data_IF_984836607783
#
_entry.id   IF_984836607783
#
_cell.length_a   1.000
_cell.length_b   1.000
_cell.length_c   1.000
_cell.angle_alpha   90.00
_cell.angle_beta   90.00
_cell.angle_gamma   90.00
#
_symmetry.space_group_name_H-M   'P 1'
#
loop_
_entity.id
_entity.type
_entity.pdbx_description
1 polymer ?
#
# COMPACT_ATOMS: atom_id res chain seq x y z
N UNK A 1 -12.92 -13.24 -36.26
CA UNK A 1 -12.49 -12.63 -34.90
C UNK A 1 -11.80 -12.31 -34.35
N UNK A 2 -11.16 -10.97 -34.54
CA UNK A 2 -9.82 -10.28 -33.84
C UNK A 2 -9.21 -10.78 -32.56
N UNK A 3 -8.32 -11.63 -32.36
CA UNK A 3 -7.68 -11.82 -31.00
C UNK A 3 -7.12 -10.31 -30.77
N UNK A 4 -7.40 -9.58 -29.73
CA UNK A 4 -6.83 -8.31 -29.06
C UNK A 4 -5.55 -8.98 -28.75
N UNK A 5 -4.98 -7.75 -28.79
CA UNK A 5 -3.36 -7.72 -28.52
C UNK A 5 -3.37 -7.23 -26.71
N UNK A 6 -2.38 -7.74 -26.36
CA UNK A 6 -1.87 -6.94 -25.13
C UNK A 6 -2.07 -5.60 -24.76
N UNK A 7 -1.85 -4.89 -25.81
CA UNK A 7 -2.21 -3.22 -26.02
C UNK A 7 -2.79 -2.87 -26.02
N UNK A 8 -3.75 -3.41 -26.98
CA UNK A 8 -4.81 -3.17 -26.77
C UNK A 8 -6.34 -3.07 -26.28
N UNK A 9 -6.05 -4.36 -25.26
CA UNK A 9 -6.54 -4.89 -23.90
C UNK A 9 -6.63 -3.63 -23.42
N UNK A 10 -4.76 -3.01 -22.27
CA UNK A 10 -4.50 -2.24 -21.41
C UNK A 10 -5.15 -0.74 -22.06
N UNK A 11 -4.97 -0.14 -23.36
CA UNK A 11 -5.36 0.78 -23.79
C UNK A 11 -7.00 0.99 -24.04
N UNK A 12 -7.50 -0.12 -23.64
CA UNK A 12 -9.37 0.05 -23.53
C UNK A 12 -9.33 0.05 -22.03
N UNK A 13 -8.61 -0.45 -21.27
CA UNK A 13 -8.96 -0.23 -19.68
C UNK A 13 -8.35 0.91 -19.38
N UNK A 14 -7.19 1.44 -19.82
CA UNK A 14 -6.57 2.79 -19.08
C UNK A 14 -7.67 3.94 -19.92
N UNK A 15 -8.12 3.34 -20.80
CA UNK A 15 -9.08 5.11 -21.49
C UNK A 15 -10.54 5.01 -20.72
N UNK A 16 -11.09 3.73 -20.36
CA UNK A 16 -11.80 3.55 -19.37
C UNK A 16 -11.39 4.02 -18.48
N UNK A 17 -10.69 3.92 -17.30
CA UNK A 17 -10.20 4.60 -15.71
C UNK A 17 -10.03 5.71 -15.95
N UNK A 18 -9.67 6.64 -17.39
CA UNK A 18 -9.55 7.61 -17.54
C UNK A 18 -10.70 8.60 -17.47
N UNK A 19 -11.91 7.98 -18.18
CA UNK A 19 -13.21 8.59 -17.89
C UNK A 19 -13.50 8.22 -17.20
N UNK A 20 -13.46 6.91 -15.89
CA UNK A 20 -14.21 7.24 -14.74
C UNK A 20 -13.64 7.91 -13.63
N UNK A 21 -12.31 8.28 -14.07
CA UNK A 21 -11.66 9.22 -12.41
C UNK A 21 -10.94 10.25 -12.81
N UNK A 22 -11.69 11.12 -13.98
CA UNK A 22 -11.74 12.74 -14.75
C UNK A 22 -12.37 13.38 -13.87
N UNK A 23 -13.22 13.01 -12.89
CA UNK A 23 -13.99 13.99 -11.75
C UNK A 23 -13.55 13.82 -10.65
N UNK A 24 -12.40 13.05 -11.07
CA UNK A 24 -12.03 12.97 -9.12
C UNK A 24 -10.44 13.64 -9.15
N UNK A 25 -9.87 14.02 -10.13
CA UNK A 25 -8.42 14.02 -9.98
C UNK A 25 -7.39 13.25 -9.82
N UNK A 26 -7.67 12.07 -10.49
CA UNK A 26 -7.08 11.31 -10.15
C UNK A 26 -6.10 11.41 -11.86
N UNK A 27 -4.67 10.97 -11.92
CA UNK A 27 -3.55 10.47 -12.75
C UNK A 27 -4.08 9.10 -13.62
N UNK A 28 -4.20 8.62 -14.48
CA UNK A 28 -3.99 7.17 -14.64
C UNK A 28 -2.89 7.13 -16.10
N UNK A 29 -2.01 6.38 -15.75
CA UNK A 29 -0.72 6.38 -16.17
C UNK A 29 -0.88 4.61 -17.26
N UNK A 30 -0.62 4.43 -18.10
CA UNK A 30 -0.16 3.20 -18.71
C UNK A 30 1.62 2.60 -18.35
N UNK A 31 1.69 1.69 -17.46
CA UNK A 31 3.03 1.09 -17.06
C UNK A 31 3.04 0.02 -17.25
N UNK A 32 4.45 -0.43 -17.59
CA UNK A 32 4.67 -1.67 -18.55
C UNK A 32 4.08 -3.17 -17.85
N UNK A 33 3.68 -3.43 -17.02
CA UNK A 33 2.73 -4.45 -16.52
C UNK A 33 1.60 -4.62 -16.14
N UNK A 34 0.63 -2.94 -16.41
CA UNK A 34 -0.86 -2.76 -16.10
C UNK A 34 -1.21 -1.43 -15.89
N UNK A 35 -2.36 -0.59 -15.28
CA UNK A 35 -2.37 0.72 -15.07
C UNK A 35 -2.25 0.91 -13.76
N UNK A 36 -1.54 2.05 -13.83
CA UNK A 36 -1.10 2.69 -12.58
C UNK A 36 -2.20 4.41 -12.35
N UNK A 37 -2.31 4.09 -11.04
CA UNK A 37 -3.27 5.34 -10.64
C UNK A 37 -2.85 6.17 -9.78
N UNK A 38 -2.52 7.68 -9.54
CA UNK A 38 -2.05 8.27 -8.45
C UNK A 38 -2.72 9.76 -8.08
N UNK A 39 -2.62 10.07 -6.93
CA UNK A 39 -3.12 11.24 -7.02
C UNK A 39 -1.85 11.73 -5.53
N UNK A 40 -1.40 13.11 -6.08
CA UNK A 40 -0.81 13.73 -4.88
C UNK A 40 -1.08 15.06 -4.49
N UNK A 41 -1.18 14.62 -3.52
CA UNK A 41 -1.22 16.21 -2.25
C UNK A 41 -0.05 16.89 -1.69
N UNK A 42 -0.02 18.02 -1.24
CA UNK A 42 1.45 18.43 -0.28
C UNK A 42 1.64 17.47 0.88
N UNK A 43 0.89 16.80 1.15
CA UNK A 43 0.68 15.76 2.48
C UNK A 43 1.12 14.14 2.05
N UNK A 44 0.28 14.00 1.14
CA UNK A 44 0.22 12.55 0.59
C UNK A 44 0.37 12.43 -0.84
N UNK A 45 0.73 11.35 -1.04
CA UNK A 45 0.77 10.50 -2.38
C UNK A 45 -0.12 9.06 -2.27
N UNK A 46 -1.04 9.36 -2.82
CA UNK A 46 -2.31 8.24 -3.25
C UNK A 46 -1.83 7.24 -4.68
N UNK A 47 -1.89 5.96 -4.52
CA UNK A 47 -1.48 5.07 -5.61
C UNK A 47 -2.15 3.99 -5.75
N UNK A 48 -2.36 3.15 -6.62
CA UNK A 48 -2.92 2.31 -7.03
C UNK A 48 -3.35 1.67 -8.41
N UNK A 49 -2.50 0.66 -8.03
CA UNK A 49 -1.38 -0.52 -9.35
C UNK A 49 -2.80 -1.75 -9.82
N UNK A 50 -3.06 -1.71 -10.86
CA UNK A 50 -3.99 -3.08 -11.30
C UNK A 50 -2.96 -3.48 -12.44
N UNK A 51 -2.71 -5.28 -11.92
CA UNK A 51 -1.33 -5.79 -13.31
C UNK A 51 -2.42 -6.14 -14.31
N UNK A 52 -1.66 -6.13 -15.01
CA UNK A 52 -2.66 -6.86 -16.96
C UNK A 52 -1.71 -7.44 -17.28
N UNK A 53 -1.30 -8.73 -17.36
CA UNK A 53 -0.78 -9.48 -17.87
C UNK A 53 -1.15 -10.42 -18.77
N UNK A 54 -0.06 -11.11 -19.72
CA UNK A 54 -0.59 -11.88 -20.48
C UNK A 54 -0.13 -12.98 -19.93
N UNK A 55 -1.47 -13.89 -19.94
CA UNK A 55 -1.50 -15.25 -19.16
C UNK A 55 -2.21 -16.23 -19.99
N UNK A 56 -1.60 -17.12 -20.84
CA UNK A 56 -2.73 -18.43 -21.48
C UNK A 56 -2.63 -19.48 -20.57
N UNK A 57 -3.87 -19.37 -19.65
CA UNK A 57 -4.18 -21.24 -19.43
C UNK A 57 -4.95 -21.59 -20.38
N UNK A 58 -4.39 -22.71 -20.34
CA UNK A 58 -5.26 -23.94 -21.40
C UNK A 58 -6.59 -24.62 -20.59
N UNK A 59 -6.47 -24.36 -19.22
CA UNK A 59 -7.61 -25.17 -18.71
C UNK A 59 -9.06 -23.59 -17.86
N UNK A 60 -8.41 -22.91 -18.78
CA UNK A 60 -9.52 -21.42 -18.62
C UNK A 60 -10.10 -20.78 -19.76
N UNK A 61 -8.70 -20.92 -20.40
CA UNK A 61 -8.90 -20.79 -21.79
C UNK A 61 -8.33 -19.60 -21.84
N UNK A 62 -8.34 -18.75 -20.85
CA UNK A 62 -8.19 -17.70 -20.73
C UNK A 62 -6.95 -16.49 -21.21
N UNK A 63 -7.24 -15.45 -22.09
CA UNK A 63 -5.44 -15.30 -22.97
C UNK A 63 -4.67 -13.95 -21.77
N UNK A 64 -5.68 -13.12 -20.76
CA UNK A 64 -5.03 -11.97 -20.32
C UNK A 64 -5.26 -12.54 -18.77
N UNK A 65 -4.79 -12.01 -18.04
CA UNK A 65 -4.73 -11.89 -16.41
C UNK A 65 -4.95 -10.39 -15.92
N UNK A 66 -5.98 -10.15 -15.25
CA UNK A 66 -6.25 -9.01 -14.48
C UNK A 66 -6.12 -9.07 -13.10
N UNK A 67 -5.26 -8.81 -12.38
CA UNK A 67 -4.76 -8.71 -10.70
C UNK A 67 -5.73 -8.21 -10.13
N UNK A 68 -6.08 -8.27 -8.87
CA UNK A 68 -6.74 -7.43 -7.96
C UNK A 68 -5.81 -5.65 -7.94
N UNK A 69 -6.12 -4.91 -7.45
CA UNK A 69 -5.52 -4.09 -7.76
C UNK A 69 -5.07 -4.02 -6.41
N UNK A 70 -3.61 -3.40 -6.01
CA UNK A 70 -3.28 -2.62 -5.24
C UNK A 70 -3.26 -1.24 -4.79
N UNK A 71 -3.38 -0.82 -3.71
CA UNK A 71 -4.05 0.52 -3.13
C UNK A 71 -2.58 0.86 -2.23
N UNK A 72 -1.99 1.98 -2.07
CA UNK A 72 -1.09 2.54 -0.73
C UNK A 72 -1.43 3.60 -0.86
N UNK A 73 -1.30 4.63 0.44
CA UNK A 73 -0.59 5.84 0.62
C UNK A 73 0.41 6.14 1.46
N UNK A 74 1.16 7.33 0.91
CA UNK A 74 2.80 7.75 1.03
C UNK A 74 2.36 9.11 2.02
N UNK A 75 3.02 8.83 3.24
CA UNK A 75 2.53 10.29 3.91
C UNK A 75 3.74 10.81 4.01
N UNK A 76 4.54 11.83 3.08
CA UNK A 76 5.73 12.31 2.75
C UNK A 76 6.52 12.67 3.90
N UNK A 77 5.92 12.89 5.20
CA UNK A 77 6.44 13.43 6.57
C UNK A 77 6.92 11.91 6.85
N UNK A 78 6.44 10.93 7.05
CA UNK A 78 7.05 9.57 7.46
C UNK A 78 7.92 9.25 7.00
N UNK A 79 8.16 8.89 5.50
CA UNK A 79 8.95 8.53 4.41
C UNK A 79 10.23 9.37 4.96
N UNK A 80 9.87 10.75 4.88
CA UNK A 80 11.15 11.57 4.54
C UNK A 80 12.19 10.99 5.90
N UNK A 81 11.41 11.28 7.55
CA UNK A 81 11.82 10.59 8.58
C UNK A 81 12.38 9.66 8.39
N UNK A 82 11.96 8.37 7.65
CA UNK A 82 12.46 7.11 7.53
C UNK A 82 13.84 6.98 6.80
N UNK A 83 13.71 7.79 5.50
CA UNK A 83 14.71 7.80 4.70
C UNK A 83 15.96 8.78 5.15
N UNK A 84 15.75 9.55 6.21
CA UNK A 84 16.86 10.28 6.74
C UNK A 84 17.67 8.96 8.11
N UNK A 85 16.67 8.51 8.86
CA UNK A 85 17.13 7.52 9.60
C UNK A 85 17.90 6.20 8.61
N UNK A 86 17.42 5.99 8.06
CA UNK A 86 17.56 4.62 7.61
C UNK A 86 18.19 4.44 6.40
N UNK A 87 19.89 3.73 6.28
CA UNK A 87 20.31 3.97 5.05
C UNK A 87 19.72 3.01 3.97
N UNK A 88 18.46 2.10 4.14
CA UNK A 88 17.82 1.04 3.28
C UNK A 88 16.58 1.42 2.39
N UNK A 89 16.39 2.95 2.86
CA UNK A 89 15.30 3.45 2.07
C UNK A 89 15.53 4.31 0.99
N UNK A 90 16.12 3.67 -0.24
CA UNK A 90 16.66 4.29 -1.27
C UNK A 90 15.78 4.65 -2.74
N UNK A 91 14.07 4.54 -2.03
CA UNK A 91 13.39 4.86 -3.13
C UNK A 91 12.23 5.14 -2.34
N UNK A 92 11.57 6.81 -2.87
CA UNK A 92 10.29 7.19 -2.76
C UNK A 92 9.28 7.05 -2.97
N UNK A 93 8.99 5.58 -3.47
CA UNK A 93 7.96 4.57 -3.55
C UNK A 93 7.42 3.65 -2.44
N UNK A 94 8.24 4.04 -0.96
CA UNK A 94 7.63 2.82 -0.11
C UNK A 94 6.47 3.82 0.35
N UNK A 95 4.96 2.59 0.70
CA UNK A 95 4.11 3.16 1.07
C UNK A 95 4.48 3.47 2.54
N UNK A 96 3.18 4.04 3.05
CA UNK A 96 3.31 4.52 4.63
C UNK A 96 1.95 3.27 5.13
N UNK A 97 1.17 3.37 3.98
CA UNK A 97 -0.04 2.31 4.55
C UNK A 97 -0.52 1.67 3.15
N UNK A 98 -0.78 0.39 3.34
CA UNK A 98 -1.26 -0.73 2.27
C UNK A 98 -1.97 -1.06 2.96
N UNK A 99 -3.41 -1.56 1.85
CA UNK A 99 -3.69 -2.97 2.25
C UNK A 99 -3.11 -3.73 0.79
N UNK A 100 -2.07 -4.68 1.96
CA UNK A 100 -1.65 -5.86 1.01
C UNK A 100 -2.46 -7.08 0.78
N UNK A 101 -2.64 -7.92 -0.13
CA UNK A 101 -3.42 -8.99 -1.03
C UNK A 101 -4.08 -9.73 0.27
N UNK A 102 -3.97 -9.63 1.56
CA UNK A 102 -4.67 -10.34 2.44
C UNK A 102 -5.03 -9.57 3.98
N UNK A 103 -5.90 -8.60 3.27
CA UNK A 103 -6.45 -7.83 4.55
C UNK A 103 -8.02 -8.38 4.62
N UNK A 104 -7.76 -9.37 5.61
CA UNK A 104 -9.15 -10.21 6.28
C UNK A 104 -10.06 -9.81 7.45
N UNK A 105 -9.74 -8.49 7.27
CA UNK A 105 -11.25 -8.14 8.31
C UNK A 105 -12.56 -7.83 7.82
N UNK A 106 -12.71 -8.44 6.63
CA UNK A 106 -13.70 -8.83 5.62
C UNK A 106 -14.11 -8.10 4.28
N UNK A 107 -12.79 -8.09 3.68
CA UNK A 107 -12.80 -7.67 2.12
C UNK A 107 -12.63 -9.41 1.83
N UNK A 108 -11.82 -9.95 1.91
CA UNK A 108 -12.35 -11.46 1.31
C UNK A 108 -13.31 -12.08 0.88
N UNK A 109 -14.55 -11.71 1.66
CA UNK A 109 -15.87 -12.21 1.38
C UNK A 109 -16.87 -11.55 0.52
N UNK A 110 -16.10 -10.20 0.04
CA UNK A 110 -16.65 -9.13 -1.01
C UNK A 110 -15.82 -8.94 -2.19
N UNK A 111 -14.72 -9.81 -2.20
CA UNK A 111 -13.88 -9.63 -3.08
C UNK A 111 -14.76 -10.30 -4.75
N UNK A 112 -15.01 -9.84 -5.67
CA UNK A 112 -15.65 -9.92 -6.98
C UNK A 112 -15.03 -11.15 -7.09
N UNK A 113 -15.20 -12.78 -7.79
CA UNK A 113 -14.63 -13.68 -7.98
C UNK A 113 -13.03 -13.15 -9.06
N UNK A 114 -11.94 -13.50 -9.01
CA UNK A 114 -10.50 -13.63 -9.73
C UNK A 114 -11.29 -13.16 -11.10
N UNK A 115 -11.17 -12.26 -11.85
CA UNK A 115 -11.36 -11.34 -13.42
C UNK A 115 -10.93 -12.82 -13.87
N UNK A 116 -11.74 -13.55 -14.25
CA UNK A 116 -11.57 -14.75 -15.12
C UNK A 116 -10.63 -14.29 -16.66
N UNK A 117 -9.94 -14.73 -16.99
CA UNK A 117 -9.18 -14.26 -18.21
C UNK A 117 -9.80 -13.60 -19.06
N UNK A 118 -9.48 -12.64 -20.44
CA UNK A 118 -10.46 -11.81 -21.24
C UNK A 118 -9.77 -12.86 -22.24
N UNK A 119 -10.71 -13.31 -23.21
CA UNK A 119 -11.28 -13.81 -24.59
C UNK A 119 -11.71 -12.85 -25.70
N UNK A 120 -12.45 -12.10 -25.31
CA UNK A 120 -13.46 -11.30 -26.34
C UNK A 120 -13.51 -9.82 -25.26
N UNK A 121 -14.32 -9.40 -26.31
CA UNK A 121 -14.74 -7.45 -25.95
C UNK A 121 -15.73 -7.37 -25.03
N UNK A 122 -16.82 -8.55 -25.59
CA UNK A 122 -17.79 -8.11 -24.17
C UNK A 122 -17.02 -8.75 -23.04
N UNK A 123 -16.48 -10.14 -22.54
CA UNK A 123 -15.57 -10.12 -21.57
C UNK A 123 -14.92 -8.88 -20.88
N UNK A 124 -14.27 -8.28 -21.40
CA UNK A 124 -13.00 -7.08 -21.13
C UNK A 124 -13.96 -6.13 -20.91
N UNK A 125 -15.13 -5.11 -21.44
CA UNK A 125 -16.05 -4.90 -21.16
C UNK A 125 -16.80 -4.99 -19.70
N UNK A 126 -17.22 -5.97 -19.25
CA UNK A 126 -17.53 -6.79 -18.13
C UNK A 126 -16.29 -6.91 -16.58
N UNK A 127 -15.11 -7.25 -17.37
CA UNK A 127 -14.10 -6.80 -16.31
C UNK A 127 -13.54 -5.31 -16.32
N UNK A 128 -13.69 -4.93 -16.74
CA UNK A 128 -13.35 -3.45 -16.19
C UNK A 128 -14.32 -2.63 -15.75
N UNK A 129 -16.15 -2.96 -16.16
CA UNK A 129 -16.99 -2.41 -15.44
C UNK A 129 -17.08 -2.93 -13.94
N UNK A 130 -16.68 -4.37 -13.75
CA UNK A 130 -16.36 -5.00 -12.33
C UNK A 130 -14.92 -4.54 -11.65
N UNK A 131 -14.16 -4.06 -12.51
CA UNK A 131 -12.70 -3.33 -11.86
C UNK A 131 -13.47 -1.69 -11.37
N UNK A 132 -14.02 -0.99 -12.03
CA UNK A 132 -14.68 0.28 -11.90
C UNK A 132 -15.55 0.16 -10.24
N UNK A 133 -16.52 -0.94 -10.58
CA UNK A 133 -17.04 -0.81 -8.76
C UNK A 133 -16.12 -1.61 -8.10
N UNK A 134 -15.42 -2.35 -7.95
CA UNK A 134 -14.55 -2.60 -7.03
C UNK A 134 -13.48 -1.41 -6.76
N UNK A 135 -12.74 -0.34 -7.70
CA UNK A 135 -12.29 0.70 -6.90
C UNK A 135 -13.09 1.61 -6.12
N UNK A 136 -14.42 2.05 -6.61
CA UNK A 136 -15.49 2.60 -5.79
C UNK A 136 -15.95 1.84 -4.45
N UNK A 137 -16.10 1.07 -4.22
CA UNK A 137 -16.54 0.37 -3.07
C UNK A 137 -15.61 0.22 -2.40
N UNK A 138 -14.49 0.06 -2.64
CA UNK A 138 -13.02 -0.79 -1.67
C UNK A 138 -12.02 0.07 -1.94
N UNK A 139 -11.05 0.68 -2.69
CA UNK A 139 -10.16 1.27 -3.10
C UNK A 139 -10.74 3.04 -2.75
N UNK A 140 -11.09 3.54 -2.96
CA UNK A 140 -11.48 4.93 -2.82
C UNK A 140 -12.42 4.98 -1.33
N UNK A 141 -12.93 4.39 -0.55
CA UNK A 141 -13.17 4.11 0.70
C UNK A 141 -11.66 4.33 1.59
N UNK A 142 -10.63 3.37 1.21
CA UNK A 142 -9.86 3.32 2.27
C UNK A 142 -9.18 4.61 2.09
N UNK A 143 -9.08 5.56 1.33
CA UNK A 143 -8.32 6.96 1.25
C UNK A 143 -9.13 7.63 2.23
N UNK A 144 -10.29 7.40 1.79
CA UNK A 144 -11.52 8.67 2.75
C UNK A 144 -11.26 8.21 4.16
N UNK A 145 -11.18 6.76 4.51
CA UNK A 145 -11.04 6.34 5.65
C UNK A 145 -9.70 7.16 6.99
N UNK A 146 -8.57 6.60 5.81
CA UNK A 146 -7.34 6.84 6.17
C UNK A 146 -6.56 8.79 6.26
N UNK A 147 -7.49 9.59 5.76
CA UNK A 147 -7.02 10.94 5.10
C UNK A 147 -5.83 11.80 5.92
N UNK A 148 -5.59 11.12 7.31
CA UNK A 148 -4.66 12.14 8.28
C UNK A 148 -3.65 10.84 9.25
N UNK A 149 -2.32 11.12 10.10
CA UNK A 149 -1.70 10.44 10.51
C UNK A 149 -2.15 9.89 11.51
N UNK A 150 -3.54 11.06 11.93
CA UNK A 150 -4.30 10.78 13.13
C UNK A 150 -5.46 9.25 13.34
N UNK A 151 -6.12 9.26 12.03
CA UNK A 151 -7.11 7.93 11.85
C UNK A 151 -5.74 6.99 11.69
N UNK A 152 -4.75 6.88 10.76
CA UNK A 152 -3.56 5.61 10.65
C UNK A 152 -3.40 5.33 11.70
N UNK A 153 -2.96 6.08 12.99
CA UNK A 153 -2.51 5.94 14.35
C UNK A 153 -3.56 5.28 15.00
N UNK A 154 -4.85 5.60 14.86
CA UNK A 154 -6.08 5.09 15.78
C UNK A 154 -6.39 3.98 15.16
N UNK A 155 -6.37 3.76 13.86
CA UNK A 155 -6.07 2.09 13.24
C UNK A 155 -5.02 1.27 14.02
N UNK A 156 -3.87 1.99 13.51
CA UNK A 156 -2.82 0.87 14.34
C UNK A 156 -2.86 0.36 16.10
N UNK A 157 -3.23 1.16 16.94
CA UNK A 157 -3.60 0.86 17.93
C UNK A 157 -4.34 -0.24 17.92
N UNK A 158 -5.26 -0.54 17.33
CA UNK A 158 -6.16 -2.03 17.30
C UNK A 158 -5.35 -2.88 16.79
N UNK A 159 -4.43 -2.47 16.03
CA UNK A 159 -3.75 -3.85 15.36
C UNK A 159 -2.95 -4.93 16.10
N UNK A 160 -2.98 -5.88 16.49
CA UNK A 160 -1.63 -6.69 17.26
C UNK A 160 0.09 -6.43 16.51
N UNK A 161 0.54 -6.25 17.14
CA UNK A 161 2.24 -6.19 17.03
C UNK A 161 2.68 -6.74 15.48
N UNK A 162 2.26 -8.17 15.46
CA UNK A 162 2.65 -9.32 15.10
C UNK A 162 1.87 -8.91 13.48
N UNK A 163 0.54 -7.90 13.32
CA UNK A 163 0.09 -8.35 12.26
C UNK A 163 -0.04 -6.62 11.36
N UNK A 164 0.65 -6.01 12.22
CA UNK A 164 0.64 -4.57 11.98
C UNK A 164 1.55 -4.70 10.49
N UNK A 165 2.71 -5.27 9.99
CA UNK A 165 3.22 -5.29 8.13
C UNK A 165 2.17 -5.90 7.35
N UNK A 166 0.59 -5.97 7.69
CA UNK A 166 -0.20 -6.43 6.76
C UNK A 166 -0.81 -4.74 6.48
N UNK A 167 -0.79 -3.60 7.63
CA UNK A 167 -1.26 -2.49 7.13
C UNK A 167 -0.57 -1.31 6.92
N UNK A 168 0.79 -1.31 7.51
CA UNK A 168 1.89 -0.25 7.47
C UNK A 168 3.15 -1.62 6.86
N UNK A 169 3.79 -0.28 6.15
CA UNK A 169 4.75 -0.67 5.86
C UNK A 169 6.32 -1.59 5.86
N UNK A 170 7.22 -2.27 5.62
CA UNK A 170 8.53 -2.01 6.03
C UNK A 170 9.28 -0.91 6.11
N UNK A 171 9.88 -0.42 7.17
CA UNK A 171 10.18 -1.05 8.66
C UNK A 171 8.97 -0.70 9.23
N UNK A 172 8.25 -1.72 10.05
CA UNK A 172 7.42 -1.48 10.55
C UNK A 172 7.52 -0.95 12.09
N UNK A 173 8.76 -0.95 13.34
CA UNK A 173 8.43 -0.57 14.13
C UNK A 173 9.15 0.69 14.13
N UNK A 174 10.12 0.97 13.41
CA UNK A 174 10.35 2.65 13.06
C UNK A 174 9.00 3.33 12.42
N UNK A 175 8.22 2.62 11.59
CA UNK A 175 7.31 3.67 10.84
C UNK A 175 6.27 3.61 11.88
N UNK A 176 5.71 2.84 12.72
CA UNK A 176 4.93 2.90 13.80
C UNK A 176 5.51 4.08 14.65
N UNK A 177 6.88 4.09 15.12
CA UNK A 177 7.67 4.79 16.26
C UNK A 177 7.41 6.29 14.96
N UNK A 178 7.26 6.74 14.01
CA UNK A 178 6.94 8.16 13.31
C UNK A 178 5.89 8.30 13.29
N UNK A 179 4.82 7.16 13.03
CA UNK A 179 3.56 7.65 12.79
C UNK A 179 2.93 7.91 14.52
N UNK A 180 3.27 7.37 15.32
CA UNK A 180 2.65 7.87 16.47
C UNK A 180 3.20 9.11 17.00
N UNK A 181 4.57 9.45 16.55
CA UNK A 181 5.11 11.07 17.59
C UNK A 181 4.29 11.75 16.51
N UNK A 182 4.00 11.74 15.04
CA UNK A 182 3.73 13.00 13.88
C UNK A 182 2.36 12.99 14.23
N UNK A 183 1.66 11.66 14.56
CA UNK A 183 -0.10 11.93 15.24
C UNK A 183 0.12 12.36 16.39
N UNK A 184 0.94 12.60 17.21
CA UNK A 184 0.56 13.60 18.80
C UNK A 184 0.00 12.31 19.37
N UNK A 185 0.68 10.86 19.08
CA UNK A 185 0.15 10.39 20.15
C UNK A 185 0.47 10.07 21.73
N UNK A 186 -0.21 10.02 22.84
CA UNK A 186 0.24 10.15 24.14
C UNK A 186 1.39 8.75 24.70
N UNK A 187 0.40 7.80 23.57
CA UNK A 187 1.23 6.96 24.30
C UNK A 187 2.59 6.17 23.45
N UNK A 188 3.26 7.63 23.15
CA UNK A 188 4.82 7.52 21.96
C UNK A 188 5.75 6.76 23.04
N UNK A 189 5.95 7.61 24.25
CA UNK A 189 7.41 7.93 25.17
C UNK A 189 7.29 6.13 25.90
N UNK A 190 5.61 5.51 26.15
CA UNK A 190 5.74 3.66 26.29
C UNK A 190 5.94 2.95 25.24
N UNK A 191 5.90 3.35 23.73
CA UNK A 191 5.54 2.44 23.01
C UNK A 191 7.51 2.41 22.79
N UNK A 192 7.65 3.77 22.93
CA UNK A 192 9.35 3.68 22.39
C UNK A 192 10.34 2.89 23.61
N UNK A 193 10.06 3.34 24.50
CA UNK A 193 10.64 2.38 26.14
C UNK A 193 10.76 0.97 26.11
N UNK A 194 9.41 0.43 25.84
CA UNK A 194 9.57 -0.98 25.38
C UNK A 194 10.03 -1.51 24.42
N UNK A 195 9.97 -0.95 22.96
CA UNK A 195 10.81 -1.13 21.91
C UNK A 195 12.21 -1.01 22.56
N UNK A 196 12.46 0.07 23.33
CA UNK A 196 14.26 0.01 23.68
C UNK A 196 14.45 -1.56 24.44
N UNK A 197 13.86 -0.97 25.66
CA UNK A 197 13.51 -2.39 26.71
C UNK A 197 13.86 -3.55 26.10
N UNK A 198 13.01 -4.09 25.04
CA UNK A 198 13.51 -5.12 24.06
C UNK A 198 14.36 -5.58 23.50
N UNK A 199 14.86 -4.78 22.97
CA UNK A 199 16.39 -4.64 22.00
C UNK A 199 17.59 -4.69 23.10
N UNK A 200 17.12 -3.99 24.11
CA UNK A 200 18.92 -3.96 24.74
C UNK A 200 19.08 -5.40 25.83
N UNK A 201 17.75 -5.62 26.18
CA UNK A 201 17.33 -7.38 27.06
C UNK A 201 17.86 -8.49 26.18
N UNK A 202 18.02 -8.19 24.48
CA UNK A 202 18.12 -8.91 23.81
C UNK A 202 19.52 -9.11 23.26
N UNK A 203 20.12 -7.83 23.21
CA UNK A 203 21.32 -7.02 22.35
C UNK A 203 22.43 -7.97 24.08
N UNK A 204 21.92 -7.70 25.21
CA UNK A 204 22.79 -8.55 26.49
C UNK A 204 22.98 -9.72 26.20
N UNK A 205 21.61 -10.47 25.91
CA UNK A 205 21.81 -12.19 25.84
C UNK A 205 23.32 -11.88 24.39
N UNK A 206 23.45 -11.92 24.01
CA UNK A 206 24.40 -11.45 22.70
C UNK A 206 23.90 -11.52 20.99
N UNK A 207 22.61 -11.68 21.63
CA UNK A 207 21.83 -11.10 19.89
C UNK A 207 22.57 -9.66 19.37
N UNK A 208 23.36 -9.77 18.11
CA UNK A 208 23.90 -8.96 17.33
C UNK A 208 23.03 -8.12 16.42
N UNK A 209 21.88 -8.73 15.92
CA UNK A 209 20.55 -8.11 15.07
C UNK A 209 19.95 -7.13 16.14
N UNK A 210 19.72 -7.22 17.56
CA UNK A 210 19.17 -6.54 18.51
C UNK A 210 20.08 -5.55 18.94
N UNK A 211 21.08 -6.16 19.03
CA UNK A 211 22.49 -4.55 19.32
C UNK A 211 22.06 -3.57 18.02
N UNK A 212 22.35 -3.90 16.91
CA UNK A 212 22.36 -2.96 15.50
C UNK A 212 20.52 -2.13 15.33
N UNK A 213 19.45 -3.12 16.22
CA UNK A 213 18.14 -2.78 15.92
C UNK A 213 18.20 -1.46 17.09
N UNK A 214 18.60 -1.60 18.38
CA UNK A 214 19.10 -0.52 19.24
C UNK A 214 19.56 0.21 19.09
N UNK A 215 20.50 0.41 18.73
CA UNK A 215 21.33 1.62 17.89
C UNK A 215 20.05 2.44 16.73
N UNK A 216 19.96 1.43 15.98
CA UNK A 216 18.88 1.78 14.71
C UNK A 216 18.07 2.81 15.32
N UNK A 217 16.87 2.29 16.45
CA UNK A 217 15.82 2.48 16.79
C UNK A 217 15.77 4.30 18.03
N UNK A 218 17.24 4.21 18.87
CA UNK A 218 18.13 4.90 19.82
C UNK A 218 18.40 6.09 18.58
N UNK A 219 18.45 5.83 17.21
CA UNK A 219 19.24 7.29 16.53
C UNK A 219 17.73 7.78 15.92
N UNK A 220 16.43 6.99 15.71
CA UNK A 220 15.33 7.26 15.01
C UNK A 220 14.73 8.38 16.55
N UNK A 221 14.80 8.11 17.53
CA UNK A 221 13.94 8.42 18.78
C UNK A 221 14.44 9.93 19.15
N UNK A 222 16.16 9.90 19.14
CA UNK A 222 16.72 11.24 18.62
C UNK A 222 16.39 12.25 17.94
N UNK A 223 16.05 11.67 16.48
CA UNK A 223 15.93 12.40 15.22
C UNK A 223 14.47 13.10 15.73
N UNK A 224 13.41 12.28 16.36
CA UNK A 224 12.38 12.75 16.23
C UNK A 224 12.12 13.61 17.50
N UNK A 225 13.17 13.67 18.16
CA UNK A 225 12.90 14.68 19.80
C UNK A 225 13.16 16.12 19.13
N UNK A 226 14.44 16.46 17.97
CA UNK A 226 14.51 17.57 17.74
C UNK A 226 13.86 18.04 16.16
N UNK A 227 13.44 17.51 15.92
CA UNK A 227 12.34 17.64 14.43
C UNK A 227 10.82 17.30 14.87
#
# INVERSE_FOLDING_TARGET
MGTFGLNEVKSVVTQEFIGHLSPVNWIVRDENYGLWIEKETSETKDFIYFTIKDHYDEKHLSKYHLARPSASRRFHRVEKVLSECFDQFDEMDKATIFPFDYYDGGMDNRLPPPLTGVVNEEELKRDVEIMKEYLDQYILPFFIDYPTLKEVDAKIQQIPIVDLHKFIGQEVIGRRMVIMKLAGNPGYEEYVKMILDYFEGEAKKGNAEAKADLEKYTKLKEYLANN
#
